data_IF_348967251404
#
_entry.id   IF_348967251404
#
_cell.length_a   1.000
_cell.length_b   1.000
_cell.length_c   1.000
_cell.angle_alpha   90.00
_cell.angle_beta   90.00
_cell.angle_gamma   90.00
#
_symmetry.space_group_name_H-M   'P 1'
#
loop_
_entity.id
_entity.type
_entity.pdbx_description
1 polymer ?
#
# COMPACT_ATOMS: atom_id res chain seq x y z
N UNK A 1 96.39 5.39 -8.43
CA UNK A 1 95.81 5.52 -10.04
C UNK A 1 94.80 4.73 -10.34
N UNK A 2 93.42 4.94 -11.24
CA UNK A 2 92.61 5.03 -11.50
C UNK A 2 91.61 5.37 -10.42
N UNK A 3 90.68 5.93 -10.88
CA UNK A 3 89.98 6.67 -11.68
C UNK A 3 88.60 6.16 -11.73
N UNK A 4 87.19 6.66 -11.68
CA UNK A 4 86.12 6.59 -12.02
C UNK A 4 85.31 5.83 -11.27
N UNK A 5 83.35 5.63 -11.41
CA UNK A 5 82.52 6.98 -11.66
C UNK A 5 81.70 7.04 -11.04
N UNK A 6 80.75 8.12 -10.75
CA UNK A 6 79.82 8.57 -10.75
C UNK A 6 78.26 7.73 -11.19
N UNK A 7 77.63 7.66 -10.50
CA UNK A 7 76.20 7.38 -10.65
C UNK A 7 75.11 8.20 -9.99
N UNK A 8 74.43 9.17 -10.89
CA UNK A 8 73.10 9.27 -9.79
C UNK A 8 71.97 8.83 -10.33
N UNK A 9 71.42 8.43 -9.01
CA UNK A 9 70.11 7.37 -9.43
C UNK A 9 69.43 8.43 -8.42
N UNK A 10 67.92 9.21 -9.54
CA UNK A 10 67.06 9.78 -9.14
C UNK A 10 66.32 8.77 -8.83
N UNK A 11 65.71 8.81 -7.98
CA UNK A 11 64.92 8.41 -7.56
C UNK A 11 63.30 8.52 -8.26
N UNK A 12 63.23 7.13 -9.11
CA UNK A 12 61.77 6.96 -9.61
C UNK A 12 60.66 6.78 -8.99
N UNK A 13 59.66 8.17 -9.36
CA UNK A 13 58.09 8.02 -8.43
C UNK A 13 57.40 7.23 -9.10
N UNK A 14 56.73 5.91 -9.35
CA UNK A 14 56.09 5.47 -10.34
C UNK A 14 54.58 6.84 -9.73
N UNK A 15 53.36 7.07 -11.29
CA UNK A 15 52.73 7.84 -11.20
C UNK A 15 51.27 7.63 -9.99
N UNK A 16 51.59 6.68 -9.47
CA UNK A 16 50.36 5.91 -8.54
C UNK A 16 50.69 6.86 -7.03
N UNK A 17 51.71 7.09 -6.77
CA UNK A 17 52.22 7.53 -5.22
C UNK A 17 51.22 8.08 -4.34
N UNK A 18 50.47 9.14 -4.80
CA UNK A 18 49.48 10.23 -4.09
C UNK A 18 47.66 9.68 -4.73
N UNK A 19 47.83 8.32 -3.48
CA UNK A 19 46.36 8.49 -3.59
C UNK A 19 46.31 8.19 -2.06
N UNK A 20 45.97 9.50 -2.02
CA UNK A 20 45.12 9.46 -0.62
C UNK A 20 43.64 9.24 0.02
N UNK A 21 43.80 8.40 0.65
CA UNK A 21 42.82 7.37 1.48
C UNK A 21 41.09 8.10 1.40
N UNK A 22 40.79 7.48 -0.22
CA UNK A 22 39.35 8.32 -0.22
C UNK A 22 38.82 7.74 0.62
N UNK A 23 37.72 9.11 1.75
CA UNK A 23 36.48 8.48 2.69
C UNK A 23 35.44 7.71 1.09
N UNK A 24 35.78 6.61 2.10
CA UNK A 24 34.39 5.36 1.34
C UNK A 24 33.31 6.25 2.05
N UNK A 25 32.83 6.59 1.37
CA UNK A 25 30.94 7.13 1.49
C UNK A 25 31.06 5.61 1.64
N UNK A 26 30.02 5.18 2.58
CA UNK A 26 29.10 3.87 2.67
C UNK A 26 28.32 4.09 1.96
N UNK A 27 28.26 2.94 0.68
CA UNK A 27 27.61 2.80 -0.26
C UNK A 27 25.63 2.59 0.74
N UNK A 28 24.80 3.35 0.42
CA UNK A 28 23.54 3.18 0.97
C UNK A 28 23.39 1.55 1.18
N UNK A 29 23.09 1.08 2.04
CA UNK A 29 23.05 -0.45 2.28
C UNK A 29 21.87 -1.01 0.79
N UNK A 30 22.51 -2.00 0.27
CA UNK A 30 22.02 -2.52 -0.74
C UNK A 30 20.56 -2.63 -0.31
N UNK A 31 19.47 -3.01 -1.41
CA UNK A 31 17.91 -2.97 -1.44
C UNK A 31 17.73 -3.97 -0.37
N UNK A 32 16.97 -3.22 0.76
CA UNK A 32 16.79 -4.63 1.86
C UNK A 32 15.60 -5.58 1.76
N UNK A 33 15.95 -6.44 1.61
CA UNK A 33 14.60 -7.86 1.88
C UNK A 33 13.74 -8.01 2.84
N UNK A 34 12.91 -7.29 2.71
CA UNK A 34 11.66 -7.01 3.61
C UNK A 34 10.83 -8.13 2.98
N UNK A 35 10.21 -8.92 3.63
CA UNK A 35 9.14 -9.59 3.58
C UNK A 35 8.00 -9.11 4.00
N UNK A 36 7.06 -8.13 3.40
CA UNK A 36 6.01 -7.64 3.66
C UNK A 36 5.22 -8.66 4.23
N UNK A 37 4.46 -8.71 5.43
CA UNK A 37 3.43 -9.41 5.82
C UNK A 37 2.13 -8.41 6.31
N UNK A 38 1.27 -8.27 4.45
CA UNK A 38 0.21 -7.35 4.61
C UNK A 38 -0.51 -8.01 3.38
N UNK A 39 -2.13 -7.90 3.57
CA UNK A 39 -3.10 -8.40 2.87
C UNK A 39 -2.76 -7.87 1.65
N UNK A 40 -2.93 -8.94 0.84
CA UNK A 40 -2.04 -8.50 -1.32
C UNK A 40 -3.71 -7.87 -1.76
N UNK A 41 -3.25 -6.74 -2.41
CA UNK A 41 -4.32 -5.90 -2.66
C UNK A 41 -5.53 -6.45 -3.56
N UNK A 42 -6.53 -6.25 -3.70
CA UNK A 42 -7.59 -6.80 -4.45
C UNK A 42 -7.99 -6.14 -5.53
N UNK A 43 -8.52 -4.72 -5.39
CA UNK A 43 -8.99 -3.87 -5.94
C UNK A 43 -8.91 -2.31 -5.58
N UNK A 44 -7.59 -1.91 -5.24
CA UNK A 44 -7.17 -0.79 -4.31
C UNK A 44 -7.44 0.38 -5.10
N UNK A 45 -8.28 0.90 -6.15
CA UNK A 45 -8.53 1.45 -6.59
C UNK A 45 -9.52 2.13 -7.17
N UNK A 46 -10.21 3.26 -7.37
CA UNK A 46 -11.37 2.82 -7.99
C UNK A 46 -11.65 4.62 -9.22
N UNK A 47 -11.97 4.72 -9.95
CA UNK A 47 -12.23 6.36 -10.67
C UNK A 47 -13.11 6.04 -10.86
N UNK A 48 -13.84 7.85 -10.73
CA UNK A 48 -15.23 7.82 -10.88
C UNK A 48 -15.90 7.80 -12.09
N UNK A 49 -17.04 8.16 -11.93
CA UNK A 49 -17.83 8.08 -13.76
C UNK A 49 -17.06 9.08 -14.13
N UNK A 50 -16.97 10.25 -14.15
CA UNK A 50 -16.59 11.85 -14.77
C UNK A 50 -15.02 11.77 -15.03
N UNK A 51 -14.80 10.72 -14.22
CA UNK A 51 -13.01 10.74 -14.16
C UNK A 51 -11.75 12.03 -13.48
N UNK A 52 -12.93 12.33 -12.63
CA UNK A 52 -12.30 13.14 -12.29
C UNK A 52 -12.32 13.12 -10.53
N UNK A 53 -12.04 12.37 -9.81
CA UNK A 53 -11.77 11.46 -8.35
C UNK A 53 -11.22 10.32 -9.18
N UNK A 54 -10.40 10.19 -7.98
CA UNK A 54 -9.75 9.00 -7.81
C UNK A 54 -9.26 8.12 -6.54
N UNK A 55 -10.38 7.14 -5.61
CA UNK A 55 -9.74 6.68 -4.93
C UNK A 55 -9.15 5.69 -4.66
N UNK A 56 -8.17 5.28 -3.51
CA UNK A 56 -7.00 5.26 -3.66
C UNK A 56 -6.80 3.79 -2.09
N UNK A 57 -6.98 3.04 -1.58
CA UNK A 57 -7.15 2.12 -0.21
C UNK A 57 -5.06 2.21 0.42
N UNK A 58 -4.93 2.56 1.44
CA UNK A 58 -3.66 2.83 1.96
C UNK A 58 -3.67 1.83 2.81
N UNK A 59 -3.29 0.61 2.58
CA UNK A 59 -3.08 -0.72 3.51
C UNK A 59 -2.74 -0.51 4.71
N UNK A 60 -0.67 -0.03 4.59
CA UNK A 60 -0.49 0.26 5.68
C UNK A 60 -1.24 1.29 6.90
N UNK A 61 -1.17 2.26 6.09
CA UNK A 61 -2.02 3.39 7.22
C UNK A 61 -3.58 3.42 7.12
N UNK A 62 -4.20 2.18 7.15
CA UNK A 62 -5.71 1.99 7.47
C UNK A 62 -6.53 3.38 7.05
N UNK A 63 -6.19 3.83 5.32
CA UNK A 63 -6.57 4.98 5.42
C UNK A 63 -7.29 4.76 3.16
N UNK A 64 -8.15 5.45 3.27
CA UNK A 64 -8.92 5.83 2.27
C UNK A 64 -8.30 7.21 1.68
N UNK A 65 -7.40 7.30 0.60
CA UNK A 65 -7.00 8.33 -0.13
C UNK A 65 -7.79 8.54 -1.34
N UNK A 66 -8.13 10.37 -0.94
CA UNK A 66 -9.12 10.40 -2.19
C UNK A 66 -8.24 11.72 -2.92
N UNK A 67 -8.05 11.35 -4.40
CA UNK A 67 -7.55 12.26 -5.21
C UNK A 67 -8.27 13.22 -6.08
N UNK A 68 -8.11 14.07 -6.87
CA UNK A 68 -8.58 14.60 -7.86
C UNK A 68 -7.71 14.44 -8.98
N UNK A 69 -7.90 14.34 -9.95
CA UNK A 69 -7.37 13.89 -11.31
C UNK A 69 -7.48 15.11 -12.31
N UNK A 70 -6.40 15.33 -12.63
CA UNK A 70 -6.10 16.34 -13.57
C UNK A 70 -5.29 16.39 -14.62
N UNK A 71 -5.32 17.12 -15.84
CA UNK A 71 -4.76 17.24 -16.94
C UNK A 71 -3.15 17.10 -16.68
N UNK A 72 -2.57 17.62 -15.31
CA UNK A 72 -1.08 17.28 -14.61
C UNK A 72 -0.93 16.40 -13.68
N UNK A 73 -1.95 15.38 -13.82
CA UNK A 73 -1.96 14.33 -13.01
C UNK A 73 -2.55 14.22 -11.48
N UNK A 74 -2.32 13.75 -10.38
CA UNK A 74 -3.03 13.47 -9.65
C UNK A 74 -2.94 14.10 -8.27
N UNK A 75 -3.84 14.92 -7.61
CA UNK A 75 -3.42 15.78 -6.25
C UNK A 75 -4.34 14.74 -5.31
N UNK A 76 -3.54 14.98 -4.33
CA UNK A 76 -4.27 14.24 -2.98
C UNK A 76 -5.38 15.29 -2.42
N UNK A 77 -6.48 15.16 -2.59
CA UNK A 77 -7.69 15.97 -1.77
C UNK A 77 -7.68 15.81 -0.40
N UNK A 78 -8.11 14.65 -0.09
CA UNK A 78 -8.68 14.37 1.21
C UNK A 78 -8.27 12.96 2.03
N UNK A 79 -7.51 12.76 2.95
CA UNK A 79 -7.43 11.16 3.65
C UNK A 79 -8.02 11.00 4.98
N UNK A 80 -9.20 9.89 4.74
CA UNK A 80 -9.88 9.61 5.72
C UNK A 80 -9.45 8.68 6.23
N UNK A 81 -9.76 8.45 7.76
CA UNK A 81 -9.71 6.93 8.46
C UNK A 81 -10.16 5.99 7.86
N UNK A 82 -9.93 4.68 7.53
CA UNK A 82 -10.91 3.29 8.09
C UNK A 82 -10.93 2.71 8.64
N UNK A 83 -11.02 1.21 8.16
CA UNK A 83 -10.68 0.19 9.41
C UNK A 83 -9.24 -0.33 8.76
N UNK A 84 -9.10 -1.60 9.66
CA UNK A 84 -7.43 -2.30 9.21
C UNK A 84 -7.47 -3.16 8.37
N UNK A 85 -6.50 -2.97 7.51
CA UNK A 85 -5.74 -3.54 6.35
C UNK A 85 -6.82 -3.45 4.92
N UNK A 86 -6.97 -2.13 4.69
CA UNK A 86 -7.94 -2.09 3.51
C UNK A 86 -7.45 -2.92 1.85
N UNK A 87 -7.98 -3.10 1.59
CA UNK A 87 -7.79 -4.04 0.51
C UNK A 87 -8.61 -3.47 -0.84
N UNK A 88 -9.81 -3.70 -0.72
CA UNK A 88 -10.13 -2.84 -1.84
C UNK A 88 -11.46 -1.48 -1.74
N UNK A 89 -11.69 -0.79 -3.02
CA UNK A 89 -12.49 0.12 -2.56
C UNK A 89 -13.32 0.03 -4.15
N UNK A 90 -15.23 0.60 -3.92
CA UNK A 90 -15.56 0.81 -4.56
C UNK A 90 -16.93 2.26 -4.85
N UNK A 91 -17.12 2.89 -5.30
CA UNK A 91 -18.00 3.93 -5.53
C UNK A 91 -19.31 3.04 -5.23
N UNK A 92 -20.56 3.55 -4.63
CA UNK A 92 -21.67 3.06 -5.13
C UNK A 92 -22.64 3.67 -6.42
N UNK A 93 -23.27 3.45 -6.44
CA UNK A 93 -24.50 3.72 -7.48
C UNK A 93 -24.02 5.58 -7.74
N UNK A 94 -24.66 6.58 -6.79
CA UNK A 94 -24.70 7.79 -7.15
C UNK A 94 -23.32 8.53 -7.23
N UNK A 95 -22.10 7.33 -6.73
CA UNK A 95 -20.87 8.05 -6.90
C UNK A 95 -20.56 9.01 -5.49
N UNK A 96 -21.62 8.80 -4.65
CA UNK A 96 -21.58 10.15 -2.97
C UNK A 96 -20.92 9.15 -2.33
N UNK A 97 -20.87 7.93 -2.18
CA UNK A 97 -19.97 7.17 -1.13
C UNK A 97 -18.44 6.39 -1.67
N UNK A 98 -17.99 6.01 -0.94
CA UNK A 98 -16.74 4.75 -1.31
C UNK A 98 -17.50 3.97 -0.17
N UNK A 99 -16.96 2.57 -0.51
CA UNK A 99 -17.28 1.66 0.34
C UNK A 99 -15.83 1.16 0.30
N UNK A 100 -15.09 0.71 1.70
CA UNK A 100 -13.72 0.30 1.48
C UNK A 100 -13.93 -1.09 2.09
N UNK A 101 -13.41 -2.34 1.60
CA UNK A 101 -13.29 -3.44 2.67
C UNK A 101 -12.05 -3.44 3.25
N UNK A 102 -11.85 -3.34 4.28
CA UNK A 102 -10.91 -3.53 5.05
C UNK A 102 -10.82 -5.26 5.77
N UNK A 103 -9.53 -5.85 5.43
CA UNK A 103 -9.54 -7.48 5.25
C UNK A 103 -9.47 -7.82 6.96
N UNK A 104 -8.54 -7.01 7.99
CA UNK A 104 -7.95 -7.73 9.30
C UNK A 104 -8.95 -7.06 10.03
N UNK A 105 -9.61 -5.69 9.64
CA UNK A 105 -10.68 -5.69 10.87
C UNK A 105 -12.43 -5.79 10.76
N UNK A 106 -12.33 -7.13 9.51
CA UNK A 106 -13.52 -7.99 9.14
C UNK A 106 -14.58 -6.70 8.72
N UNK A 107 -14.30 -5.73 8.07
CA UNK A 107 -15.68 -4.53 8.46
C UNK A 107 -15.33 -3.97 6.48
N UNK A 108 -16.79 -3.28 6.53
CA UNK A 108 -16.56 -2.11 5.49
C UNK A 108 -17.08 -1.01 6.19
N UNK A 109 -15.66 0.00 5.26
CA UNK A 109 -16.29 1.32 5.81
C UNK A 109 -17.25 2.00 4.84
N UNK A 110 -17.84 2.80 5.02
CA UNK A 110 -18.95 3.60 4.20
C UNK A 110 -18.22 5.21 4.87
N UNK A 111 -17.49 5.65 3.41
CA UNK A 111 -16.97 6.91 3.79
C UNK A 111 -18.12 7.83 2.23
N UNK A 112 -18.83 8.76 3.16
CA UNK A 112 -19.63 9.87 2.20
C UNK A 112 -18.76 11.00 1.71
N UNK A 113 -18.68 10.94 0.77
CA UNK A 113 -17.70 12.28 -0.34
C UNK A 113 -18.43 13.28 -0.95
N UNK A 114 -20.07 13.44 -0.68
CA UNK A 114 -20.10 15.02 -0.95
C UNK A 114 -20.78 15.46 0.46
N UNK A 115 -19.44 15.34 1.60
CA UNK A 115 -19.14 16.36 2.58
C UNK A 115 -17.92 16.60 2.46
N UNK A 116 -17.65 17.87 2.94
CA UNK A 116 -16.36 18.45 3.11
C UNK A 116 -16.24 19.13 4.51
N UNK A 117 -15.06 18.09 4.97
CA UNK A 117 -14.28 17.16 4.67
C UNK A 117 -14.99 15.74 4.26
N UNK A 118 -14.72 15.03 3.28
CA UNK A 118 -15.49 13.65 3.45
C UNK A 118 -15.12 12.92 5.16
N UNK A 119 -16.06 12.14 5.18
CA UNK A 119 -16.33 11.36 6.71
C UNK A 119 -16.91 10.12 6.24
N UNK A 120 -16.10 8.84 7.27
CA UNK A 120 -16.46 7.97 7.59
C UNK A 120 -18.10 7.72 8.50
N UNK A 121 -19.07 7.54 7.68
CA UNK A 121 -20.49 7.45 8.42
C UNK A 121 -21.07 6.45 8.77
N UNK A 122 -20.18 5.24 8.31
CA UNK A 122 -20.82 3.56 8.85
C UNK A 122 -19.71 3.08 8.47
N UNK A 123 -19.76 2.17 9.79
CA UNK A 123 -19.08 0.63 9.47
C UNK A 123 -19.93 -0.41 9.78
N UNK A 124 -20.03 -1.24 8.84
CA UNK A 124 -20.42 -2.84 8.80
C UNK A 124 -19.61 -3.58 9.13
N UNK A 125 -20.01 -4.53 9.85
CA UNK A 125 -19.37 -5.61 10.02
C UNK A 125 -19.83 -7.43 9.57
N UNK A 126 -19.18 -7.98 8.74
CA UNK A 126 -18.99 -8.27 7.32
C UNK A 126 -18.63 -10.35 8.39
N UNK A 127 -18.74 -11.05 7.35
CA UNK A 127 -17.55 -12.26 7.53
C UNK A 127 -16.34 -12.03 7.55
N UNK A 128 -15.41 -13.15 7.88
CA UNK A 128 -14.16 -12.88 8.14
C UNK A 128 -13.13 -12.84 6.82
N UNK A 129 -12.75 -12.43 7.25
CA UNK A 129 -11.12 -11.50 5.87
C UNK A 129 -11.77 -11.58 4.56
N UNK A 130 -13.18 -10.55 4.66
CA UNK A 130 -13.44 -9.96 3.32
C UNK A 130 -12.51 -8.65 2.56
N UNK A 131 -12.87 -9.13 1.29
CA UNK A 131 -11.66 -9.32 0.11
C UNK A 131 -12.10 -8.00 -0.65
N UNK A 132 -13.23 -8.30 -1.28
CA UNK A 132 -13.80 -7.53 -2.87
C UNK A 132 -15.27 -7.23 -2.58
N UNK A 133 -15.26 -5.85 -3.22
CA UNK A 133 -16.90 -5.53 -2.70
C UNK A 133 -17.50 -4.80 -4.45
N UNK A 134 -18.33 -5.29 -4.90
CA UNK A 134 -18.83 -4.69 -6.53
C UNK A 134 -20.13 -4.82 -5.82
N UNK A 135 -20.44 -3.50 -6.86
CA UNK A 135 -22.33 -2.77 -6.82
C UNK A 135 -22.46 -3.38 -8.09
N UNK A 136 -23.95 -3.91 -8.02
CA UNK A 136 -24.68 -4.84 -9.21
C UNK A 136 -26.17 -4.72 -9.19
N UNK A 137 -26.55 -5.37 -9.89
CA UNK A 137 -28.37 -4.75 -10.56
C UNK A 137 -28.67 -3.76 -11.22
N UNK A 138 -30.05 -3.90 -11.85
CA UNK A 138 -30.46 -3.37 -13.14
C UNK A 138 -29.88 -1.58 -12.90
N UNK A 139 -29.78 -1.50 -11.14
CA UNK A 139 -29.78 0.19 -10.85
C UNK A 139 -28.04 0.26 -10.26
N UNK A 140 -27.49 -1.01 -9.86
CA UNK A 140 -26.28 -0.88 -9.15
C UNK A 140 -26.62 -0.86 -7.70
N UNK A 141 -27.97 -0.46 -7.26
CA UNK A 141 -28.20 -0.51 -6.02
C UNK A 141 -27.94 -1.93 -5.00
N UNK A 142 -27.45 -2.92 -5.43
CA UNK A 142 -27.02 -3.62 -4.47
C UNK A 142 -25.51 -4.25 -4.31
N UNK A 143 -24.77 -3.84 -2.70
CA UNK A 143 -23.73 -4.26 -3.14
C UNK A 143 -23.35 -5.97 -2.53
N UNK A 144 -22.13 -7.02 -3.42
CA UNK A 144 -21.83 -8.23 -2.98
C UNK A 144 -20.66 -7.90 -3.01
N UNK A 145 -20.09 -8.66 -1.55
CA UNK A 145 -19.16 -8.52 -0.74
C UNK A 145 -18.76 -10.22 -0.74
N UNK A 146 -17.45 -10.32 -1.15
CA UNK A 146 -16.83 -11.79 -0.91
C UNK A 146 -16.01 -11.49 0.53
N UNK A 147 -16.41 -12.66 1.45
CA UNK A 147 -15.76 -12.76 2.91
C UNK A 147 -15.42 -14.39 2.72
N UNK A 148 -14.72 -14.95 3.95
CA UNK A 148 -14.51 -16.13 3.97
C UNK A 148 -15.13 -16.66 5.03
N UNK A 149 -15.81 -17.76 5.16
CA UNK A 149 -16.68 -18.38 5.78
C UNK A 149 -15.77 -18.58 6.70
N UNK A 150 -16.63 -18.06 8.14
CA UNK A 150 -16.11 -17.94 9.76
C UNK A 150 -15.33 -19.14 10.00
N UNK A 151 -14.49 -19.72 9.94
CA UNK A 151 -13.48 -20.74 10.38
C UNK A 151 -14.18 -20.72 11.90
N UNK A 152 -14.99 -21.54 12.29
CA UNK A 152 -15.78 -21.81 13.56
C UNK A 152 -14.66 -23.19 13.94
N UNK A 153 -13.79 -23.07 14.43
CA UNK A 153 -13.53 -24.41 15.26
C UNK A 153 -15.02 -24.56 15.90
N UNK A 154 -16.05 -25.12 15.34
CA UNK A 154 -17.15 -26.10 15.95
C UNK A 154 -16.12 -26.90 16.68
N UNK A 155 -16.52 -26.74 18.45
CA UNK A 155 -16.37 -28.11 18.94
C UNK A 155 -17.24 -29.18 18.45
N UNK A 156 -16.58 -29.70 17.64
CA UNK A 156 -17.50 -31.51 17.58
C UNK A 156 -17.51 -31.77 19.12
N UNK A 157 -18.89 -31.23 19.15
CA UNK A 157 -19.33 -32.32 20.45
C UNK A 157 -19.63 -33.77 20.91
N UNK A 158 -18.43 -34.17 20.79
CA UNK A 158 -18.37 -36.03 20.86
C UNK A 158 -19.15 -36.42 21.86
N UNK A 159 -20.20 -35.95 22.15
CA UNK A 159 -20.86 -36.33 23.51
C UNK A 159 -21.77 -37.94 23.23
N UNK A 160 -21.35 -38.63 24.62
CA UNK A 160 -21.31 -40.01 23.57
C UNK A 160 -22.89 -40.58 23.25
N UNK A 161 -23.03 -41.05 22.23
CA UNK A 161 -23.93 -41.82 21.97
C UNK A 161 -24.50 -42.55 23.09
N UNK A 162 -25.21 -42.26 23.64
CA UNK A 162 -26.02 -43.37 24.12
C UNK A 162 -25.76 -43.47 25.94
#
# INVERSE_FOLDING_TARGET
MAMAASEGHGRFQPPWSNVSESTLLDAPPGPQDYTLFESGPVRPLALSADGEQLLAVNTPAGRLDVYVVTDQGLSLAQSVPVGLEPVAVAFNADQRQAWVVNHLSDSISIVALDRQPAQLVQTLWVGDEPRDIVFAGPTRSLAFVTAAHRGQHLPMDWGPTR
#
